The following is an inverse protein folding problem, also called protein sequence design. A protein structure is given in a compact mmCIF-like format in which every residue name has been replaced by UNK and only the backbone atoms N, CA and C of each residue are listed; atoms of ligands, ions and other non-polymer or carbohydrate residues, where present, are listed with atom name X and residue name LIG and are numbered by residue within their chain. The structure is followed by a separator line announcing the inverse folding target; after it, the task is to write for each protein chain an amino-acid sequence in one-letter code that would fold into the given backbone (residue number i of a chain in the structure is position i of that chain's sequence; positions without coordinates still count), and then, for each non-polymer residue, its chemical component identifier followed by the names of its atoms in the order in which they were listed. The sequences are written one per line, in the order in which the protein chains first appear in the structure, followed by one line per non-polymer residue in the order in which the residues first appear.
data_IF_806647774813
#
_entry.id   IF_806647774813
#
_cell.length_a   1.000
_cell.length_b   1.000
_cell.length_c   1.000
_cell.angle_alpha   90.00
_cell.angle_beta   90.00
_cell.angle_gamma   90.00
#
_symmetry.space_group_name_H-M   'P 1'
#
loop_
_entity.id
_entity.type
_entity.pdbx_description
1 polymer ?
#
# COMPACT_ATOMS: atom_id res chain seq x y z
N UNK A 1 12.50 12.78 -11.40
CA UNK A 1 13.76 10.94 -10.98
C UNK A 1 13.17 10.33 -10.71
N UNK A 2 12.18 8.74 -10.72
CA UNK A 2 11.57 8.02 -9.99
C UNK A 2 12.46 6.40 -9.71
N UNK A 3 13.22 7.13 -8.79
CA UNK A 3 13.99 5.56 -8.50
C UNK A 3 13.22 4.24 -8.73
N UNK A 4 13.94 2.97 -8.32
CA UNK A 4 13.19 2.08 -8.41
C UNK A 4 12.77 2.06 -7.16
N UNK A 5 11.20 2.30 -6.72
CA UNK A 5 11.05 1.57 -5.90
C UNK A 5 10.69 0.73 -5.18
N UNK A 6 12.16 0.24 -4.28
CA UNK A 6 12.26 -0.47 -3.28
C UNK A 6 11.16 -0.88 -2.15
N UNK A 7 10.84 -1.98 -2.01
CA UNK A 7 10.28 -2.66 -1.16
C UNK A 7 8.79 -2.46 -0.46
N UNK A 8 8.97 -1.11 0.25
CA UNK A 8 7.59 -0.44 0.32
C UNK A 8 6.89 -0.09 -0.56
N UNK A 9 6.86 -0.25 -1.80
CA UNK A 9 5.98 0.74 -2.67
C UNK A 9 4.80 -0.19 -2.51
N UNK A 10 5.04 -1.18 -3.08
CA UNK A 10 3.81 -2.82 -3.27
C UNK A 10 3.07 -2.47 -2.31
N UNK A 11 3.62 -3.13 -0.91
CA UNK A 11 2.67 -3.01 0.65
C UNK A 11 2.15 -1.60 0.77
N UNK A 12 2.68 -0.41 0.39
CA UNK A 12 1.95 0.82 0.71
C UNK A 12 0.71 0.62 -0.25
N UNK A 13 0.76 0.72 -1.56
CA UNK A 13 -0.16 0.56 -2.31
C UNK A 13 -1.61 -0.43 -1.53
N UNK A 14 -1.39 -1.45 -1.08
CA UNK A 14 -2.12 -2.69 -0.38
C UNK A 14 -2.61 -1.96 0.52
N UNK A 15 -1.77 -1.12 1.54
CA UNK A 15 -2.42 -0.22 2.64
C UNK A 15 -3.62 0.60 2.10
N UNK A 16 -2.87 1.41 0.83
CA UNK A 16 -4.18 2.12 0.64
C UNK A 16 -5.36 1.34 0.76
N UNK A 17 -5.37 0.46 -0.64
CA UNK A 17 -6.77 -0.06 -0.96
C UNK A 17 -7.51 -0.64 0.79
N UNK A 18 -6.60 -1.36 1.74
CA UNK A 18 -7.29 -1.78 2.89
C UNK A 18 -8.33 -0.15 3.42
N UNK A 19 -7.45 0.59 3.28
CA UNK A 19 -8.21 1.98 4.07
C UNK A 19 -8.91 2.70 3.33
N UNK A 20 -9.18 2.45 1.84
CA UNK A 20 -10.04 3.07 0.79
C UNK A 20 -9.64 4.46 0.70
N UNK A 21 -7.92 4.46 0.84
CA UNK A 21 -7.62 5.80 0.91
C UNK A 21 -7.61 6.45 -0.51
N UNK A 22 -7.29 7.67 -1.37
CA UNK A 22 -6.52 8.33 -2.55
C UNK A 22 -5.40 8.11 -2.79
N UNK A 23 -5.18 7.42 -3.70
CA UNK A 23 -3.77 6.97 -4.23
C UNK A 23 -3.50 8.59 -4.88
N UNK A 24 -2.05 8.63 -4.96
CA UNK A 24 -1.80 9.88 -5.23
C UNK A 24 -1.51 9.68 -6.82
N UNK A 25 -2.23 10.64 -7.69
CA UNK A 25 -2.14 11.02 -9.59
C UNK A 25 -0.84 9.98 -10.36
N UNK A 26 0.72 10.30 -9.26
CA UNK A 26 1.74 9.02 -9.71
C UNK A 26 1.50 7.83 -10.01
N UNK A 27 0.93 7.33 -8.83
CA UNK A 27 0.34 5.85 -8.18
C UNK A 27 -0.76 5.44 -8.74
N UNK A 28 -1.86 6.37 -9.41
CA UNK A 28 -3.04 5.30 -9.61
C UNK A 28 -2.89 4.41 -10.50
N UNK A 29 -1.75 4.57 -11.70
CA UNK A 29 -1.37 3.59 -13.03
C UNK A 29 -0.99 2.37 -12.09
N UNK A 30 -0.23 2.03 -11.32
CA UNK A 30 0.17 0.95 -10.29
C UNK A 30 -0.24 0.59 -9.06
N UNK A 31 -1.54 1.22 -8.63
CA UNK A 31 -2.93 0.76 -8.13
C UNK A 31 -3.46 -0.04 -8.99
N UNK A 32 -4.23 0.29 -10.58
CA UNK A 32 -4.74 -0.22 -10.80
C UNK A 32 -4.31 -1.28 -11.26
N UNK A 33 -2.79 -1.68 -12.11
CA UNK A 33 -2.04 -2.84 -12.20
C UNK A 33 -1.97 -4.30 -10.63
N UNK A 34 -2.19 -3.41 -9.83
CA UNK A 34 -2.35 -4.28 -8.48
C UNK A 34 -3.57 -4.40 -8.03
N UNK A 35 -4.40 -4.17 -8.46
CA UNK A 35 -5.81 -4.29 -8.55
C UNK A 35 -6.61 -5.79 -9.22
N UNK A 36 -5.71 -5.33 -10.51
CA UNK A 36 -5.83 -6.56 -12.00
C UNK A 36 -5.09 -7.88 -11.57
N UNK A 37 -4.23 -7.64 -11.03
CA UNK A 37 -3.39 -9.20 -10.28
C UNK A 37 -3.80 -9.58 -9.03
N UNK A 38 -4.39 -9.01 -8.50
CA UNK A 38 -5.45 -9.41 -7.16
C UNK A 38 -6.60 -10.33 -7.50
N UNK A 39 -6.82 -9.43 -8.64
CA UNK A 39 -8.28 -10.09 -9.77
C UNK A 39 -7.75 -11.50 -9.82
N UNK A 40 -6.68 -12.03 -10.09
CA UNK A 40 -6.23 -12.94 -10.86
C UNK A 40 -5.89 -14.24 -9.70
N UNK A 41 -5.33 -13.32 -8.67
CA UNK A 41 -5.31 -14.20 -7.61
C UNK A 41 -6.08 -13.97 -6.06
N UNK A 42 -7.59 -14.33 -6.50
CA UNK A 42 -8.73 -14.35 -5.92
C UNK A 42 -9.10 -15.32 -4.85
N UNK A 43 -7.71 -16.48 -4.63
CA UNK A 43 -7.88 -17.30 -3.57
C UNK A 43 -6.77 -16.69 -2.22
N UNK A 44 -5.95 -15.54 -2.50
CA UNK A 44 -4.96 -15.36 -1.75
C UNK A 44 -6.00 -13.93 -1.01
N UNK A 45 -5.51 -13.72 0.14
CA UNK A 45 -5.54 -13.20 1.58
C UNK A 45 -5.43 -11.98 0.89
N UNK A 46 -6.72 -11.05 1.34
CA UNK A 46 -6.90 -9.80 0.40
C UNK A 46 -6.49 -8.46 1.26
N UNK A 47 -6.00 -7.53 0.64
CA UNK A 47 -5.60 -6.47 1.34
C UNK A 47 -5.81 -5.61 3.03
N UNK A 48 -7.39 -6.27 3.08
CA UNK A 48 -8.04 -6.12 4.55
C UNK A 48 -7.55 -7.14 5.86
N UNK A 49 -6.80 -8.27 4.83
CA UNK A 49 -6.30 -9.58 6.26
C UNK A 49 -4.83 -9.31 6.02
N UNK A 50 -4.29 -8.82 5.31
CA UNK A 50 -2.76 -8.45 5.49
C UNK A 50 -2.24 -7.59 5.81
N UNK A 51 -2.93 -6.24 5.65
CA UNK A 51 -2.43 -5.05 5.88
C UNK A 51 -1.55 -4.62 7.19
N UNK A 52 -1.56 -5.77 8.55
CA UNK A 52 -0.52 -5.79 9.50
C UNK A 52 0.92 -6.18 8.86
N UNK A 53 0.49 -6.91 7.95
CA UNK A 53 1.90 -7.79 7.31
C UNK A 53 2.54 -6.76 6.84
N UNK A 54 1.31 -5.59 5.28
CA UNK A 54 1.76 -5.10 4.99
C UNK A 54 2.60 -3.67 5.36
N UNK A 55 2.13 -2.97 6.30
CA UNK A 55 2.47 -2.50 7.68
C UNK A 55 4.54 -2.59 7.61
N UNK A 56 4.45 -3.74 8.58
CA UNK A 56 5.46 -3.99 9.08
C UNK A 56 6.51 -4.04 7.92
N UNK A 57 5.98 -4.40 6.55
CA UNK A 57 7.26 -4.17 5.40
C UNK A 57 7.45 -3.05 4.85
N UNK A 58 6.30 -2.05 5.37
CA UNK A 58 6.54 -0.46 4.79
C UNK A 58 8.16 0.08 6.21
N UNK A 59 7.41 -0.45 7.31
CA UNK A 59 8.43 0.04 8.34
C UNK A 59 9.56 -0.87 8.10
N UNK A 60 9.67 -1.84 7.94
CA UNK A 60 10.94 -1.95 7.96
C UNK A 60 11.69 -1.74 6.04
N UNK A 61 11.45 -0.97 5.88
CA UNK A 61 12.25 -0.30 4.20
C UNK A 61 12.68 0.97 5.16
N UNK A 62 13.63 1.71 3.85
CA UNK A 62 14.00 2.53 4.35
C UNK A 62 13.51 3.66 4.63
N UNK A 63 13.56 4.61 5.21
CA UNK A 63 12.64 5.53 5.59
C UNK A 63 12.58 6.91 4.39
N UNK A 64 11.31 6.63 3.75
CA UNK A 64 11.21 7.94 3.15
C UNK A 64 9.89 9.04 3.47
N UNK A 65 10.31 10.02 3.39
CA UNK A 65 8.96 11.00 3.84
C UNK A 65 8.07 11.43 3.35
N UNK A 66 7.59 11.13 1.69
CA UNK A 66 6.79 10.96 1.56
C UNK A 66 5.89 9.88 1.44
N UNK A 67 6.50 8.37 2.35
CA UNK A 67 5.77 7.47 2.18
C UNK A 67 5.55 7.30 3.50
N UNK A 68 6.56 7.98 4.55
CA UNK A 68 5.78 7.66 6.31
C UNK A 68 4.35 8.91 6.39
N UNK A 69 4.80 9.74 5.70
CA UNK A 69 2.89 10.82 5.54
C UNK A 69 1.79 9.93 4.94
N UNK A 70 2.06 8.82 3.95
CA UNK A 70 0.72 8.13 3.00
C UNK A 70 0.73 6.98 4.41
N UNK A 71 1.64 6.02 4.60
CA UNK A 71 1.71 5.32 5.87
C UNK A 71 0.51 5.85 7.06
N UNK A 72 1.17 6.95 7.54
CA UNK A 72 0.25 7.55 8.70
C UNK A 72 -1.07 7.78 8.23
N UNK A 73 -1.69 8.41 7.36
CA UNK A 73 -2.71 8.77 6.45
C UNK A 73 -3.90 7.31 6.66
N UNK A 74 -3.11 6.46 6.30
CA UNK A 74 -3.46 5.13 5.80
C UNK A 74 -3.91 4.32 7.13
N UNK A 75 -3.16 3.92 8.18
CA UNK A 75 -2.84 3.71 9.47
C UNK A 75 -4.06 4.38 10.35
N UNK A 76 -4.52 5.61 10.24
CA UNK A 76 -5.26 6.27 10.82
C UNK A 76 -6.82 5.97 10.63
N UNK A 77 -6.80 5.22 9.19
CA UNK A 77 -8.36 4.95 8.89
C UNK A 77 -8.26 3.24 9.15
N UNK A 78 -7.29 2.82 9.30
CA UNK A 78 -7.50 1.41 9.48
C UNK A 78 -7.72 1.09 11.04
N UNK A 79 -6.81 1.52 11.85
CA UNK A 79 -7.24 1.66 13.25
C UNK A 79 -8.43 2.23 13.51
N UNK A 80 -9.02 2.79 13.03
CA UNK A 80 -10.51 3.41 12.88
C UNK A 80 -12.08 2.68 12.84
N UNK A 81 -11.44 1.45 11.69
CA UNK A 81 -12.23 0.24 11.37
C UNK A 81 -12.57 -0.45 12.45
#
# INVERSE_FOLDING_TARGET
DNAPAGDASVPLLRLEMASDAPTPAGHISARRMLQLQLLTKRNDPGPEQTWGQDVAKVLASDFDAGTARRVQTVLKVLLKK
#
